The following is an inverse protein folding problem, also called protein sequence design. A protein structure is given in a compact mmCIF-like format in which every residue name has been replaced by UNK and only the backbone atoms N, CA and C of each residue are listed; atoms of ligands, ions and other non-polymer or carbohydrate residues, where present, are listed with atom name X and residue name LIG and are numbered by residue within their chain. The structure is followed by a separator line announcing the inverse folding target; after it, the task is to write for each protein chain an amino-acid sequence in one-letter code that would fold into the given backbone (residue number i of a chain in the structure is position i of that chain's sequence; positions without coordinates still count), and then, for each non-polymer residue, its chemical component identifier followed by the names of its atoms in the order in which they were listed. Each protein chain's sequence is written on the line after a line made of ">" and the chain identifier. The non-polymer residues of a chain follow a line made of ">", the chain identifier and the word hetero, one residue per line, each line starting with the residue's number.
data_IF_586853447347
#
_entry.id   IF_586853447347
#
_cell.length_a   1.000
_cell.length_b   1.000
_cell.length_c   1.000
_cell.angle_alpha   90.00
_cell.angle_beta   90.00
_cell.angle_gamma   90.00
#
_symmetry.space_group_name_H-M   'P 1'
#
loop_
_entity.id
_entity.type
_entity.pdbx_description
1 polymer ?
#
# COMPACT_ATOMS: atom_id res chain seq x y z
N UNK A 1 -1.26 -1.19 -14.57
CA UNK A 1 -0.47 -1.18 -15.32
C UNK A 1 0.08 -2.52 -15.42
N UNK A 2 0.84 -3.50 -16.27
CA UNK A 2 1.32 -4.72 -16.01
C UNK A 2 2.63 -4.92 -15.27
N UNK A 3 3.40 -5.23 -14.83
CA UNK A 3 4.92 -5.38 -14.67
C UNK A 3 5.74 -5.92 -16.13
N UNK A 4 6.79 -4.70 -16.18
CA UNK A 4 7.41 -5.51 -17.27
C UNK A 4 8.32 -6.60 -17.45
N UNK A 5 8.78 -7.59 -18.35
CA UNK A 5 9.14 -8.37 -18.79
C UNK A 5 10.49 -8.19 -18.46
N UNK A 6 11.67 -8.96 -18.53
CA UNK A 6 13.04 -8.68 -18.70
C UNK A 6 13.59 -8.42 -19.98
N UNK A 7 12.39 -8.35 -21.05
CA UNK A 7 12.85 -8.18 -22.33
C UNK A 7 12.30 -6.41 -22.33
N UNK A 8 11.13 -6.29 -21.76
CA UNK A 8 10.19 -4.98 -21.84
C UNK A 8 11.11 -3.49 -21.42
N UNK A 9 12.18 -4.56 -19.98
CA UNK A 9 13.30 -3.77 -19.39
C UNK A 9 14.26 -3.56 -19.94
N UNK A 10 14.84 -4.25 -20.45
CA UNK A 10 15.91 -4.37 -21.43
C UNK A 10 15.69 -3.01 -23.36
N UNK A 11 14.32 -3.69 -23.71
CA UNK A 11 14.17 -2.40 -24.32
C UNK A 11 13.66 -1.11 -24.10
N UNK A 12 13.12 -0.80 -22.81
CA UNK A 12 12.94 0.25 -22.26
C UNK A 12 14.03 0.74 -22.08
N UNK A 13 15.36 0.33 -21.72
CA UNK A 13 16.93 0.83 -21.30
C UNK A 13 17.61 1.17 -22.30
N UNK A 14 16.99 0.54 -22.94
CA UNK A 14 18.26 0.49 -24.74
C UNK A 14 17.60 2.27 -24.85
N UNK A 15 16.16 2.13 -25.25
CA UNK A 15 15.69 3.17 -25.50
C UNK A 15 16.14 4.76 -24.95
N UNK A 16 16.28 4.33 -23.46
CA UNK A 16 17.01 5.32 -22.15
C UNK A 16 18.18 5.90 -22.86
N UNK A 17 18.96 5.11 -22.90
CA UNK A 17 20.47 5.26 -23.17
C UNK A 17 20.86 5.18 -24.68
N UNK A 18 20.20 5.85 -25.37
CA UNK A 18 20.16 5.97 -26.83
C UNK A 18 21.55 7.00 -27.08
N UNK A 19 21.71 8.26 -26.39
CA UNK A 19 22.38 9.10 -26.32
C UNK A 19 23.74 8.96 -25.62
N UNK A 20 24.02 7.61 -24.81
CA UNK A 20 25.16 7.24 -24.92
C UNK A 20 25.78 6.50 -25.81
N UNK A 21 26.87 6.69 -25.53
CA UNK A 21 28.11 6.02 -26.27
C UNK A 21 27.78 4.38 -25.80
N UNK A 22 27.77 3.59 -27.23
CA UNK A 22 27.27 1.83 -26.97
C UNK A 22 25.98 2.05 -26.17
N UNK A 23 24.59 1.96 -26.53
CA UNK A 23 23.59 1.79 -25.68
C UNK A 23 23.35 0.55 -25.17
N UNK A 24 23.48 -0.82 -26.21
CA UNK A 24 24.07 -1.92 -25.76
C UNK A 24 25.00 -2.36 -24.44
N UNK A 25 26.17 -2.00 -24.95
CA UNK A 25 26.67 -2.00 -23.48
C UNK A 25 26.51 -1.43 -22.62
N UNK A 26 26.15 0.00 -22.70
CA UNK A 26 25.05 0.53 -21.10
C UNK A 26 23.80 -0.90 -20.76
N UNK A 27 23.32 -1.10 -21.30
CA UNK A 27 22.19 -2.05 -21.06
C UNK A 27 22.75 -3.33 -20.47
N UNK A 28 23.65 -3.86 -20.74
CA UNK A 28 24.21 -4.78 -20.15
C UNK A 28 24.97 -3.97 -18.49
N UNK A 29 25.42 -3.54 -18.73
CA UNK A 29 25.92 -2.87 -17.51
C UNK A 29 24.55 -2.39 -16.46
N UNK A 30 24.10 -1.79 -16.82
CA UNK A 30 22.72 -1.40 -15.89
C UNK A 30 21.79 -2.94 -15.61
N UNK A 31 22.17 -3.82 -16.48
CA UNK A 31 21.65 -5.00 -15.74
C UNK A 31 22.26 -5.65 -14.39
N UNK A 32 23.25 -6.04 -14.95
CA UNK A 32 24.89 -6.51 -13.80
C UNK A 32 24.20 -5.77 -12.61
N UNK A 33 24.41 -4.19 -12.52
CA UNK A 33 24.52 -3.55 -11.39
C UNK A 33 23.52 -3.45 -10.22
N UNK A 34 21.70 -3.82 -12.08
CA UNK A 34 20.71 -3.96 -11.05
C UNK A 34 20.95 -5.30 -10.00
N UNK A 35 21.33 -6.40 -10.64
CA UNK A 35 21.42 -7.96 -10.36
C UNK A 35 22.31 -7.85 -9.09
N UNK A 36 23.44 -6.73 -9.15
CA UNK A 36 24.57 -6.69 -7.92
C UNK A 36 23.54 -6.09 -6.64
N UNK A 37 22.50 -5.14 -7.00
CA UNK A 37 22.44 -4.23 -6.11
C UNK A 37 20.41 -5.03 -5.84
N UNK A 38 20.29 -6.37 -6.17
CA UNK A 38 19.12 -6.38 -5.66
C UNK A 38 17.83 -5.97 -5.90
N UNK A 39 18.08 -5.16 -7.05
CA UNK A 39 17.21 -3.96 -7.79
C UNK A 39 16.11 -4.70 -9.37
N UNK A 40 16.53 -6.13 -9.22
CA UNK A 40 16.26 -6.90 -10.97
C UNK A 40 14.87 -6.44 -11.02
N UNK A 41 14.08 -6.99 -9.49
CA UNK A 41 12.70 -7.57 -9.80
C UNK A 41 11.72 -6.29 -9.51
N UNK A 42 12.64 -5.50 -8.84
CA UNK A 42 11.92 -3.98 -8.48
C UNK A 42 11.89 -3.29 -9.58
N UNK A 43 12.99 -3.30 -10.48
CA UNK A 43 12.95 -2.62 -11.80
C UNK A 43 11.89 -2.98 -12.92
N UNK A 44 11.30 -4.45 -12.33
CA UNK A 44 9.79 -4.51 -13.30
C UNK A 44 8.80 -3.74 -12.98
N UNK A 45 8.71 -3.08 -11.98
CA UNK A 45 7.76 -2.48 -12.13
C UNK A 45 7.99 -0.85 -13.07
N UNK A 46 7.18 -0.21 -14.03
CA UNK A 46 7.61 0.75 -14.96
C UNK A 46 8.15 2.54 -14.22
N UNK A 47 7.73 2.41 -13.14
CA UNK A 47 7.76 3.74 -12.55
C UNK A 47 9.43 3.52 -12.03
N UNK A 48 9.85 2.46 -11.47
CA UNK A 48 11.31 1.98 -10.38
C UNK A 48 12.05 2.01 -11.78
N UNK A 49 11.83 1.59 -13.21
CA UNK A 49 12.60 1.09 -14.46
C UNK A 49 12.83 2.44 -14.90
N UNK A 50 11.80 3.46 -15.06
CA UNK A 50 12.29 4.96 -14.78
C UNK A 50 13.09 5.77 -14.40
N UNK A 51 12.99 5.24 -13.08
CA UNK A 51 14.11 6.07 -11.63
C UNK A 51 15.64 5.44 -12.10
N UNK A 52 15.43 4.12 -11.76
CA UNK A 52 16.90 3.35 -12.04
C UNK A 52 17.14 4.13 -13.45
N UNK A 53 16.72 3.96 -14.24
CA UNK A 53 17.59 4.65 -15.99
C UNK A 53 18.09 5.73 -15.55
N UNK A 54 17.36 6.84 -15.08
CA UNK A 54 17.66 8.23 -14.99
C UNK A 54 18.68 8.33 -14.27
N UNK A 55 18.52 7.28 -13.20
CA UNK A 55 20.01 7.46 -12.32
C UNK A 55 21.20 6.77 -13.04
N UNK A 56 21.08 5.99 -13.90
CA UNK A 56 22.66 5.67 -14.29
C UNK A 56 22.68 6.00 -15.44
N UNK A 57 22.02 6.83 -16.22
CA UNK A 57 21.99 7.52 -17.31
C UNK A 57 23.09 8.94 -16.48
N UNK A 58 22.62 9.25 -15.24
CA UNK A 58 23.30 10.78 -15.16
C UNK A 58 24.94 10.13 -15.01
N UNK A 59 24.99 9.40 -14.33
CA UNK A 59 26.50 8.97 -13.99
C UNK A 59 26.65 7.38 -14.53
N UNK A 60 27.12 6.76 -15.67
CA UNK A 60 26.92 5.38 -15.64
C UNK A 60 28.35 4.97 -14.76
N UNK A 61 28.07 3.87 -14.95
CA UNK A 61 29.21 2.50 -14.37
C UNK A 61 29.07 2.77 -12.31
N UNK A 62 28.78 4.40 -12.03
CA UNK A 62 28.67 3.93 -10.34
C UNK A 62 27.44 2.92 -9.93
N UNK A 63 28.03 2.25 -8.60
CA UNK A 63 26.80 1.88 -7.85
C UNK A 63 25.61 2.64 -7.77
N UNK A 64 24.40 1.56 -8.22
CA UNK A 64 22.63 1.99 -7.92
C UNK A 64 22.73 1.56 -6.60
N UNK A 65 22.09 2.57 -5.93
CA UNK A 65 21.10 2.64 -4.42
C UNK A 65 20.78 1.42 -4.16
N UNK A 66 21.28 1.07 -2.92
CA UNK A 66 20.22 -0.20 -2.49
C UNK A 66 19.09 -0.23 -1.89
N UNK A 67 17.70 -0.95 -2.11
CA UNK A 67 16.61 -0.86 -1.75
C UNK A 67 16.19 0.21 -2.38
N UNK A 68 14.80 0.12 -2.20
CA UNK A 68 13.75 1.13 -3.20
C UNK A 68 13.63 2.43 -2.28
N UNK A 69 14.07 2.59 -1.21
CA UNK A 69 13.57 3.89 -0.27
C UNK A 69 15.10 5.10 -0.63
N UNK A 70 16.00 3.57 -1.05
CA UNK A 70 17.73 4.82 -1.42
C UNK A 70 17.56 5.04 -2.98
N UNK A 71 16.62 4.43 -3.83
CA UNK A 71 16.62 5.04 -5.24
C UNK A 71 15.65 6.17 -4.94
N UNK A 72 14.66 6.62 -3.95
CA UNK A 72 13.49 7.66 -4.12
C UNK A 72 14.78 8.92 -3.68
N UNK A 73 15.33 8.55 -2.78
CA UNK A 73 16.31 9.79 -1.79
C UNK A 73 17.27 9.85 -2.76
N UNK A 74 17.72 8.87 -3.80
CA UNK A 74 19.23 9.77 -4.62
C UNK A 74 18.32 10.06 -5.74
N UNK A 75 17.19 9.68 -5.98
CA UNK A 75 16.17 10.54 -7.23
C UNK A 75 15.66 11.93 -7.21
N UNK A 76 15.40 12.19 -5.26
CA UNK A 76 14.76 13.47 -4.81
C UNK A 76 15.92 14.23 -4.51
N UNK A 77 17.31 13.79 -4.35
CA UNK A 77 18.38 14.33 -4.28
C UNK A 77 18.79 15.46 -5.34
N UNK A 78 19.25 14.05 -6.24
CA UNK A 78 19.13 14.84 -7.86
C UNK A 78 18.63 15.57 -8.47
N UNK A 79 17.44 15.49 -8.35
CA UNK A 79 16.27 16.53 -8.63
C UNK A 79 16.68 17.85 -7.98
N UNK A 80 17.12 18.14 -7.03
CA UNK A 80 17.68 19.26 -6.33
C UNK A 80 19.19 19.46 -6.76
N UNK A 81 19.69 18.78 -7.28
CA UNK A 81 21.07 19.51 -7.11
C UNK A 81 21.34 19.14 -8.66
N UNK A 82 20.72 18.85 -9.80
CA UNK A 82 21.15 18.90 -11.41
C UNK A 82 20.18 19.10 -11.97
N UNK A 83 18.59 19.82 -11.53
CA UNK A 83 17.92 20.58 -12.35
C UNK A 83 18.04 22.15 -12.39
N UNK A 84 19.46 21.99 -12.64
CA UNK A 84 20.17 23.32 -13.62
C UNK A 84 19.43 24.68 -14.16
N UNK A 85 19.37 24.09 -15.32
CA UNK A 85 17.82 24.27 -16.28
C UNK A 85 17.25 24.73 -15.91
N UNK A 86 16.27 24.93 -14.44
CA UNK A 86 15.37 25.43 -13.73
C UNK A 86 15.59 26.63 -13.38
N UNK A 87 17.17 27.12 -13.02
CA UNK A 87 17.15 28.23 -11.98
C UNK A 87 16.67 28.17 -10.98
N UNK A 88 16.11 27.19 -10.05
CA UNK A 88 15.66 27.12 -8.80
C UNK A 88 15.88 27.70 -8.08
N UNK A 89 17.14 28.55 -7.47
CA UNK A 89 17.90 28.85 -6.42
C UNK A 89 17.48 30.69 -7.13
N UNK A 90 17.73 31.13 -8.14
CA UNK A 90 17.54 32.21 -8.76
C UNK A 90 16.34 32.17 -8.65
N UNK A 91 15.54 31.59 -9.46
CA UNK A 91 13.77 31.97 -9.25
C UNK A 91 12.92 32.16 -7.99
N UNK A 92 13.47 31.31 -6.96
CA UNK A 92 13.63 31.57 -5.00
C UNK A 92 14.25 32.95 -4.94
N UNK A 93 15.01 33.36 -5.24
CA UNK A 93 15.36 34.64 -5.25
C UNK A 93 14.55 35.62 -5.37
N UNK A 94 14.02 35.91 -6.89
CA UNK A 94 13.09 36.58 -7.35
C UNK A 94 12.00 37.03 -7.01
N UNK A 95 11.52 35.55 -6.43
CA UNK A 95 9.97 35.55 -5.81
C UNK A 95 10.21 36.31 -4.54
N UNK A 96 11.27 36.00 -3.86
CA UNK A 96 11.44 36.69 -2.66
C UNK A 96 11.75 38.41 -2.87
N UNK A 97 12.31 38.71 -4.04
CA UNK A 97 12.58 40.17 -4.12
C UNK A 97 11.35 40.62 -4.74
N UNK A 98 10.41 40.07 -5.14
CA UNK A 98 8.94 40.54 -6.03
C UNK A 98 8.60 40.64 -4.44
N UNK A 99 8.05 39.45 -3.81
CA UNK A 99 7.49 39.73 -2.98
C UNK A 99 7.61 41.03 -1.38
N UNK A 100 8.74 41.06 -1.57
CA UNK A 100 9.13 42.36 -0.55
C UNK A 100 9.61 43.91 -0.91
N UNK A 101 9.37 43.85 -2.46
CA UNK A 101 9.11 44.92 -3.31
C UNK A 101 8.43 46.26 -2.88
N UNK A 102 6.93 45.62 -2.68
CA UNK A 102 5.58 47.10 -2.39
C UNK A 102 6.50 47.40 -0.69
N UNK A 103 7.25 46.92 -0.12
CA UNK A 103 7.46 47.29 0.75
C UNK A 103 8.50 48.68 1.19
N UNK A 104 8.00 49.69 1.75
CA UNK A 104 9.16 50.59 1.41
C UNK A 104 9.41 50.80 2.66
N UNK A 105 8.91 50.45 3.63
CA UNK A 105 9.04 50.85 4.99
C UNK A 105 10.32 49.66 5.52
N UNK A 106 11.49 49.96 5.55
CA UNK A 106 12.24 49.35 5.81
C UNK A 106 12.65 47.82 7.24
N UNK A 107 12.20 48.37 8.44
CA UNK A 107 11.61 47.45 8.90
C UNK A 107 10.88 45.88 8.73
N UNK A 108 9.90 46.24 7.84
CA UNK A 108 8.67 45.33 7.29
C UNK A 108 8.91 44.77 6.31
N UNK A 109 9.71 44.87 5.11
CA UNK A 109 10.78 44.88 3.75
C UNK A 109 11.39 43.56 4.31
N UNK A 110 12.37 44.17 5.49
CA UNK A 110 13.14 43.02 6.22
C UNK A 110 12.52 42.24 6.96
N UNK A 111 11.30 42.10 7.44
CA UNK A 111 10.55 40.78 8.25
C UNK A 111 10.07 40.40 6.98
N UNK A 112 9.63 40.72 6.03
CA UNK A 112 8.76 39.74 4.24
C UNK A 112 9.96 38.98 4.10
N UNK A 113 11.07 39.97 3.92
CA UNK A 113 12.86 39.69 3.59
C UNK A 113 12.95 37.64 4.05
N UNK A 114 12.82 37.73 5.41
CA UNK A 114 13.72 36.61 6.15
C UNK A 114 12.56 35.82 6.55
N UNK A 115 11.35 35.97 6.32
CA UNK A 115 10.45 35.35 6.61
C UNK A 115 10.38 34.62 4.98
N UNK A 116 10.03 35.03 4.37
CA UNK A 116 10.10 34.43 2.47
C UNK A 116 11.36 33.47 2.64
N UNK A 117 13.01 34.10 3.35
CA UNK A 117 14.07 33.38 3.28
C UNK A 117 13.98 32.11 4.33
N UNK A 118 13.14 32.23 5.15
CA UNK A 118 13.48 31.14 6.14
C UNK A 118 11.77 29.72 6.09
N UNK A 119 11.29 30.39 5.24
CA UNK A 119 10.24 29.56 4.39
C UNK A 119 10.94 28.64 2.71
N UNK A 120 12.27 29.81 2.12
CA UNK A 120 12.82 29.02 0.98
C UNK A 120 13.60 27.81 1.87
N UNK A 121 14.33 27.77 3.00
CA UNK A 121 15.30 27.28 3.59
C UNK A 121 14.23 26.21 4.15
N UNK A 122 13.32 26.17 4.54
CA UNK A 122 12.22 24.83 4.91
C UNK A 122 11.51 24.52 4.14
N UNK A 123 11.82 24.58 2.76
CA UNK A 123 11.01 23.92 1.49
C UNK A 123 11.24 22.62 1.76
N UNK A 124 11.99 21.90 2.31
CA UNK A 124 12.02 20.11 1.92
C UNK A 124 10.95 19.74 3.65
N UNK A 125 10.75 20.49 4.35
CA UNK A 125 9.94 20.28 5.62
C UNK A 125 8.45 20.90 5.32
N UNK A 126 8.43 21.39 4.02
CA UNK A 126 7.12 21.90 3.97
C UNK A 126 6.69 21.21 3.06
N UNK A 127 7.28 20.33 1.89
CA UNK A 127 6.98 19.20 0.89
C UNK A 127 6.51 17.90 1.75
N UNK A 128 7.27 18.09 3.17
CA UNK A 128 7.52 16.58 4.05
C UNK A 128 5.53 16.97 4.70
N UNK A 129 5.47 17.92 5.41
CA UNK A 129 4.44 18.09 6.04
C UNK A 129 3.24 18.13 5.04
N UNK A 130 3.46 18.79 3.72
CA UNK A 130 2.23 18.77 2.61
C UNK A 130 1.98 17.35 2.46
N UNK A 131 2.96 16.11 2.10
CA UNK A 131 2.55 15.11 2.24
C UNK A 131 2.05 14.13 3.21
N UNK A 132 2.44 14.37 4.06
CA UNK A 132 1.94 13.69 5.09
C UNK A 132 1.06 14.22 5.76
N UNK A 133 0.25 15.34 5.29
CA UNK A 133 -1.27 15.60 5.81
C UNK A 133 -2.12 15.07 4.42
N UNK A 134 -1.98 15.08 2.97
CA UNK A 134 -2.33 14.71 1.97
C UNK A 134 -2.64 13.48 1.97
N UNK A 135 -1.88 12.52 2.34
CA UNK A 135 -1.67 11.32 3.09
C UNK A 135 -2.69 10.67 3.78
N UNK A 136 -2.55 11.55 5.03
CA UNK A 136 -3.53 10.84 6.32
C UNK A 136 -5.05 11.84 6.39
N UNK A 137 -5.26 12.96 5.92
CA UNK A 137 -6.16 14.18 6.82
C UNK A 137 -7.40 14.21 5.84
N UNK A 138 -7.16 13.07 4.22
CA UNK A 138 -8.26 13.84 3.55
C UNK A 138 -8.62 15.03 3.19
N UNK A 139 -7.60 15.74 3.23
CA UNK A 139 -7.62 17.41 3.10
C UNK A 139 -8.24 17.66 1.59
N UNK A 140 -8.80 18.58 1.11
CA UNK A 140 -9.32 18.98 -0.31
C UNK A 140 -8.26 19.88 -1.04
N UNK A 141 -7.58 20.75 -0.15
CA UNK A 141 -7.07 22.33 -0.59
C UNK A 141 -5.96 22.11 0.14
N UNK A 142 -4.43 23.04 -0.54
CA UNK A 142 -2.95 23.37 -0.43
C UNK A 142 -3.30 24.05 1.07
N UNK A 143 -3.98 24.77 0.85
CA UNK A 143 -4.43 25.86 2.24
C UNK A 143 -4.33 24.97 3.67
N UNK A 144 -5.36 24.48 3.41
CA UNK A 144 -6.37 23.72 4.31
C UNK A 144 -4.36 22.71 5.47
N UNK A 145 -3.99 21.96 3.61
CA UNK A 145 -2.82 21.09 4.46
C UNK A 145 -1.21 22.02 5.27
N UNK A 146 -1.64 23.18 4.54
CA UNK A 146 -0.37 23.90 5.65
C UNK A 146 -1.24 25.02 6.66
N UNK A 147 -2.48 24.22 6.84
CA UNK A 147 -2.75 25.72 8.30
C UNK A 147 -2.23 25.11 9.46
N UNK A 148 -1.40 24.20 10.09
CA UNK A 148 -0.87 23.95 11.41
C UNK A 148 0.20 24.26 11.14
N UNK A 149 0.99 24.46 10.07
CA UNK A 149 2.68 24.46 9.94
C UNK A 149 2.97 26.19 10.25
N UNK A 150 4.15 25.91 11.11
CA UNK A 150 4.16 26.93 11.85
C UNK A 150 4.76 28.62 10.85
N UNK A 151 5.19 27.96 9.48
CA UNK A 151 5.78 29.06 8.49
C UNK A 151 4.19 29.17 7.44
N UNK A 152 3.33 28.79 7.53
CA UNK A 152 1.61 29.12 6.76
C UNK A 152 0.93 30.43 7.47
N UNK A 153 1.93 30.73 8.39
CA UNK A 153 1.49 31.99 9.02
C UNK A 153 2.29 32.98 8.15
N UNK A 154 1.50 34.03 7.90
CA UNK A 154 2.21 34.99 7.29
C UNK A 154 2.87 36.19 7.89
N UNK A 155 3.99 36.70 7.31
CA UNK A 155 4.81 37.89 8.53
C UNK A 155 3.94 39.17 8.27
N UNK A 156 3.74 39.82 9.32
CA UNK A 156 3.16 41.21 9.34
C UNK A 156 4.12 42.16 8.50
N UNK A 157 3.36 43.01 7.24
CA UNK A 157 2.46 43.14 7.11
C UNK A 157 1.14 42.32 6.09
N UNK A 158 1.88 41.12 5.79
CA UNK A 158 1.18 39.92 4.47
C UNK A 158 -0.18 39.69 4.83
N UNK A 159 -0.63 39.59 3.45
CA UNK A 159 -1.93 39.17 3.63
C UNK A 159 -1.97 37.63 3.21
N UNK A 160 -2.64 36.57 4.31
CA UNK A 160 -2.93 35.28 4.21
C UNK A 160 -2.95 34.69 2.69
N UNK A 161 -3.59 35.04 1.58
CA UNK A 161 -3.15 35.00 0.23
C UNK A 161 -2.36 35.16 -0.09
N UNK A 162 -1.96 36.53 0.08
CA UNK A 162 -0.61 36.53 -0.57
C UNK A 162 0.73 35.80 -0.17
N UNK A 163 1.11 35.40 0.94
CA UNK A 163 2.04 34.11 1.49
C UNK A 163 1.63 33.04 0.92
N UNK A 164 -0.09 32.32 0.79
CA UNK A 164 -0.11 31.48 0.17
C UNK A 164 0.14 31.33 -1.36
N UNK A 165 -0.07 31.98 -1.79
CA UNK A 165 0.29 32.08 -3.24
C UNK A 165 1.81 32.46 -3.55
N UNK A 166 2.60 32.92 -2.70
CA UNK A 166 4.38 32.76 -2.82
C UNK A 166 4.82 31.39 -2.34
N UNK A 167 3.92 30.76 -0.97
CA UNK A 167 4.51 29.74 -0.93
C UNK A 167 3.94 28.52 -1.78
N UNK A 168 3.55 28.62 -2.50
CA UNK A 168 2.59 27.83 -4.15
C UNK A 168 3.54 27.56 -5.17
N UNK A 169 4.19 28.85 -5.21
CA UNK A 169 5.06 29.38 -6.34
C UNK A 169 6.29 29.00 -5.55
N UNK A 170 6.90 28.92 -4.64
CA UNK A 170 8.48 28.43 -4.29
C UNK A 170 8.19 26.65 -4.16
N UNK A 171 7.06 26.09 -4.15
CA UNK A 171 6.65 24.80 -3.92
C UNK A 171 6.97 24.14 -5.17
N UNK A 172 6.04 25.05 -6.47
CA UNK A 172 6.02 24.32 -7.62
C UNK A 172 6.94 24.51 -8.48
N UNK A 173 7.83 25.47 -8.23
CA UNK A 173 9.53 25.50 -9.06
C UNK A 173 10.31 24.63 -8.80
N UNK A 174 10.44 23.72 -7.48
CA UNK A 174 11.18 23.15 -6.94
C UNK A 174 11.13 21.62 -8.16
N UNK A 175 10.10 21.49 -9.24
CA UNK A 175 9.91 20.00 -9.80
C UNK A 175 9.64 18.57 -9.19
N UNK A 176 9.36 18.72 -7.60
CA UNK A 176 8.73 17.96 -6.61
C UNK A 176 7.19 17.89 -6.96
N UNK A 177 6.50 18.94 -7.22
CA UNK A 177 5.14 19.21 -7.24
C UNK A 177 4.83 19.25 -8.64
N UNK A 178 3.75 18.96 -9.20
CA UNK A 178 2.66 19.31 -10.64
C UNK A 178 1.42 20.08 -9.69
N UNK A 179 0.79 20.78 -11.06
CA UNK A 179 -0.33 21.50 -10.49
C UNK A 179 -0.97 20.86 -11.61
N UNK A 180 -1.89 20.18 -10.80
CA UNK A 180 -3.53 19.53 -11.54
C UNK A 180 -4.77 20.04 -10.70
N UNK A 181 -5.64 20.40 -11.53
CA UNK A 181 -6.97 21.09 -11.24
C UNK A 181 -6.92 22.32 -10.53
N UNK A 182 -5.92 23.11 -10.80
CA UNK A 182 -5.51 24.31 -10.03
C UNK A 182 -4.50 24.18 -8.65
N UNK A 183 -4.32 22.96 -8.07
CA UNK A 183 -3.99 22.56 -6.55
C UNK A 183 -2.66 21.78 -6.80
N UNK A 184 -1.75 21.90 -5.65
CA UNK A 184 -0.63 21.35 -6.15
C UNK A 184 -0.72 19.77 -5.76
N UNK A 185 0.05 18.98 -6.74
CA UNK A 185 -0.34 17.32 -6.26
C UNK A 185 1.33 16.77 -6.62
N UNK A 186 1.20 15.83 -5.46
CA UNK A 186 2.75 14.71 -6.08
C UNK A 186 2.26 14.01 -7.57
N UNK A 187 3.99 14.24 -8.84
CA UNK A 187 3.22 13.24 -9.91
C UNK A 187 3.29 12.06 -9.68
N UNK A 188 3.34 11.16 -8.75
CA UNK A 188 2.53 10.26 -8.15
C UNK A 188 2.56 9.63 -6.86
N UNK A 189 2.01 8.76 -6.27
CA UNK A 189 1.61 8.77 -5.11
C UNK A 189 2.46 8.03 -4.31
N UNK A 190 3.42 7.65 -4.93
CA UNK A 190 4.83 7.23 -4.39
C UNK A 190 5.39 8.08 -3.59
N UNK A 191 6.00 9.10 -4.26
CA UNK A 191 6.11 10.27 -3.91
C UNK A 191 5.78 10.67 -3.16
N UNK A 192 4.63 11.21 -2.94
CA UNK A 192 3.88 11.81 -1.59
C UNK A 192 3.89 10.75 -0.07
N UNK A 193 3.95 9.29 -0.44
CA UNK A 193 4.26 8.23 0.70
C UNK A 193 5.58 8.32 1.17
N UNK A 194 6.59 8.13 0.26
CA UNK A 194 8.07 8.57 0.43
C UNK A 194 8.74 9.77 1.74
N UNK A 195 8.03 11.53 0.83
CA UNK A 195 8.04 12.06 1.38
C UNK A 195 7.35 12.44 2.95
N UNK A 196 6.05 11.81 2.88
CA UNK A 196 5.29 11.56 4.10
C UNK A 196 5.86 10.80 5.10
N UNK A 197 6.82 9.91 4.68
CA UNK A 197 7.66 9.06 5.74
C UNK A 197 8.82 9.69 6.06
N UNK A 198 9.44 10.24 5.32
CA UNK A 198 10.74 11.47 6.08
C UNK A 198 10.54 12.11 6.82
N UNK A 199 8.84 13.28 6.66
CA UNK A 199 8.34 13.70 7.68
C UNK A 199 8.14 13.42 8.82
N UNK A 200 7.16 12.19 8.82
CA UNK A 200 6.95 10.96 9.70
C UNK A 200 8.05 10.43 10.61
N UNK A 201 9.23 10.82 9.90
CA UNK A 201 10.39 10.10 10.21
C UNK A 201 11.64 10.79 11.05
N UNK A 202 11.48 12.62 11.44
CA UNK A 202 12.44 13.43 11.11
C UNK A 202 13.34 13.28 12.67
N UNK A 203 11.98 12.79 13.92
CA UNK A 203 12.46 13.14 15.45
C UNK A 203 12.22 11.61 15.99
N UNK A 204 13.31 11.59 16.65
CA UNK A 204 13.60 9.96 17.52
C UNK A 204 12.12 9.66 17.98
N UNK A 205 11.29 10.40 18.60
CA UNK A 205 10.13 10.35 19.34
C UNK A 205 9.15 9.63 18.02
N UNK A 206 9.23 10.56 16.89
CA UNK A 206 8.27 10.15 16.20
C UNK A 206 8.47 8.57 15.12
N UNK A 207 10.06 8.42 15.09
CA UNK A 207 10.47 7.22 14.60
C UNK A 207 10.08 5.95 15.87
N UNK A 208 10.15 6.31 17.02
CA UNK A 208 9.82 5.18 17.63
C UNK A 208 8.17 5.00 17.76
N UNK A 209 7.18 6.06 17.75
CA UNK A 209 5.65 6.15 17.87
C UNK A 209 5.64 4.93 16.25
N UNK A 210 6.09 5.58 14.99
CA UNK A 210 5.92 5.01 13.43
C UNK A 210 6.36 3.62 13.57
N UNK A 211 7.65 2.97 14.66
CA UNK A 211 7.76 1.84 14.72
C UNK A 211 6.41 0.89 15.44
N UNK A 212 6.54 1.65 16.40
CA UNK A 212 5.31 0.99 17.55
C UNK A 212 3.90 0.77 16.85
N UNK A 213 3.38 2.18 15.45
CA UNK A 213 2.29 1.89 15.01
C UNK A 213 1.84 0.81 14.38
N UNK A 214 3.25 0.40 13.58
CA UNK A 214 3.42 0.05 12.09
C UNK A 214 3.98 -1.25 12.28
N UNK A 215 4.60 -1.99 13.29
CA UNK A 215 5.25 -3.20 13.66
C UNK A 215 4.51 -3.60 15.52
N UNK A 216 3.93 -2.74 16.34
CA UNK A 216 3.46 -3.49 17.36
C UNK A 216 1.91 -3.16 17.44
N UNK A 217 1.37 -2.18 17.70
CA UNK A 217 0.00 -2.13 18.21
C UNK A 217 -0.88 -2.36 17.26
N UNK A 218 -0.30 -2.69 15.66
CA UNK A 218 -1.35 -3.58 14.83
C UNK A 218 -1.64 -4.87 14.81
N UNK A 219 -0.67 -5.39 15.79
CA UNK A 219 -0.17 -7.55 16.18
C UNK A 219 -0.96 -7.09 17.62
N UNK A 220 -2.11 -7.82 17.36
CA UNK A 220 -2.63 -8.05 18.76
C UNK A 220 -2.56 -9.35 19.13
N UNK A 221 -2.28 -9.84 20.31
CA UNK A 221 -2.44 -11.45 20.56
C UNK A 221 -3.41 -10.93 21.56
N UNK A 222 -4.69 -11.99 20.93
CA UNK A 222 -5.77 -12.41 21.76
C UNK A 222 -5.43 -12.83 23.19
N UNK A 223 -6.37 -12.37 24.34
CA UNK A 223 -5.83 -12.68 25.87
C UNK A 223 -6.41 -13.96 26.64
N UNK A 224 -5.64 -15.12 26.10
CA UNK A 224 -5.87 -16.16 26.86
C UNK A 224 -7.12 -16.92 26.15
N UNK A 225 -6.87 -18.21 25.03
CA UNK A 225 -7.29 -19.22 24.95
C UNK A 225 -6.23 -20.56 24.62
N UNK A 226 -5.74 -21.31 25.76
CA UNK A 226 -4.52 -22.13 25.98
C UNK A 226 -4.79 -23.43 24.90
N UNK A 227 -5.38 -23.01 23.84
CA UNK A 227 -5.43 -23.97 22.70
C UNK A 227 -5.50 -23.60 21.39
N UNK A 228 -5.05 -22.33 21.34
CA UNK A 228 -5.32 -21.85 19.54
C UNK A 228 -3.46 -21.47 19.33
N UNK A 229 -2.78 -21.72 18.69
CA UNK A 229 -1.44 -21.50 17.97
C UNK A 229 -1.53 -19.91 18.18
N UNK A 230 -0.67 -19.37 19.30
CA UNK A 230 -0.81 -17.90 19.13
C UNK A 230 -0.47 -17.28 18.00
N UNK A 231 -1.72 -16.65 17.24
CA UNK A 231 -1.42 -15.93 16.10
C UNK A 231 -1.66 -14.38 16.53
N UNK A 232 -1.07 -13.71 16.07
CA UNK A 232 -1.00 -12.49 15.98
C UNK A 232 -1.96 -11.93 14.81
N UNK A 233 -2.82 -11.33 14.67
CA UNK A 233 -3.84 -10.86 13.66
C UNK A 233 -3.56 -9.52 13.47
N UNK A 234 -3.66 -9.04 12.52
CA UNK A 234 -3.97 -7.64 12.07
C UNK A 234 -5.36 -7.97 11.67
N UNK A 235 -6.08 -6.66 12.39
CA UNK A 235 -7.42 -6.88 12.78
C UNK A 235 -8.40 -6.41 11.58
N UNK A 236 -8.57 -6.73 10.69
CA UNK A 236 -9.22 -5.95 9.29
C UNK A 236 -10.68 -6.03 9.99
N UNK A 237 -11.17 -6.71 10.81
CA UNK A 237 -12.33 -6.73 11.02
C UNK A 237 -12.66 -6.71 12.60
N UNK A 238 -12.95 -5.85 13.78
CA UNK A 238 -13.61 -4.25 13.89
C UNK A 238 -12.98 -3.45 14.82
N UNK A 239 -12.81 -2.22 14.19
CA UNK A 239 -13.30 -1.06 14.82
C UNK A 239 -13.84 -1.00 16.81
N UNK A 240 -14.15 -2.28 17.06
CA UNK A 240 -15.26 -2.69 18.49
C UNK A 240 -13.91 -2.75 19.46
N UNK A 241 -13.44 -3.53 19.12
CA UNK A 241 -12.35 -3.84 20.71
C UNK A 241 -11.41 -2.47 21.02
N UNK A 242 -10.94 -1.66 19.69
CA UNK A 242 -10.10 -0.59 20.13
C UNK A 242 -11.16 0.58 20.16
N UNK A 243 -12.47 0.69 19.70
CA UNK A 243 -13.64 1.90 20.27
C UNK A 243 -14.17 1.65 21.74
N UNK A 244 -14.24 -0.01 22.10
CA UNK A 244 -14.63 -0.03 23.56
C UNK A 244 -13.13 0.30 24.22
N UNK A 245 -11.93 0.71 23.97
CA UNK A 245 -10.72 1.95 24.34
C UNK A 245 -10.83 2.89 23.97
N UNK A 246 -11.57 3.75 22.96
CA UNK A 246 -11.64 5.32 22.30
C UNK A 246 -10.56 4.91 21.51
N UNK A 247 -10.01 4.04 20.79
CA UNK A 247 -9.07 4.38 19.68
C UNK A 247 -10.02 3.95 18.21
N UNK A 248 -10.97 4.96 18.06
CA UNK A 248 -11.14 5.10 16.52
C UNK A 248 -10.54 5.53 15.34
N UNK A 249 -10.66 4.06 14.31
CA UNK A 249 -9.89 4.79 13.29
C UNK A 249 -8.74 4.39 12.69
N UNK A 250 -8.26 3.69 13.12
CA UNK A 250 -6.82 3.02 12.52
C UNK A 250 -7.37 1.87 11.55
N UNK A 251 -7.37 2.44 9.88
CA UNK A 251 -7.68 1.62 8.68
C UNK A 251 -6.78 0.51 8.54
N UNK A 252 -7.74 -0.30 8.12
CA UNK A 252 -6.46 -1.64 7.59
C UNK A 252 -5.42 -1.62 6.45
N UNK A 253 -4.56 -1.79 6.26
CA UNK A 253 -3.27 -1.72 5.42
C UNK A 253 -4.23 -2.40 4.06
N UNK A 254 -4.34 -0.80 3.77
CA UNK A 254 -4.66 -1.10 2.16
C UNK A 254 -3.12 -1.53 1.55
N UNK A 255 -3.41 -1.69 0.20
CA UNK A 255 -2.22 -1.53 -0.91
C UNK A 255 -1.25 -0.48 -0.81
N UNK A 256 -1.56 1.11 -0.27
CA UNK A 256 -1.29 1.95 -0.68
C UNK A 256 -0.53 2.18 0.88
N UNK A 257 -0.58 1.54 2.07
CA UNK A 257 -0.28 1.72 2.94
C UNK A 257 0.88 1.18 2.96
N UNK A 258 0.80 0.20 2.13
CA UNK A 258 2.51 -0.94 2.25
C UNK A 258 3.56 0.17 1.70
N UNK A 259 3.44 1.00 0.87
CA UNK A 259 4.57 1.90 0.21
C UNK A 259 4.67 2.61 1.39
N UNK A 260 4.37 3.24 1.82
CA UNK A 260 4.69 4.16 2.91
C UNK A 260 5.17 3.41 3.93
N UNK A 261 4.84 2.06 4.68
CA UNK A 261 5.60 1.64 5.56
C UNK A 261 6.73 1.22 5.51
N UNK A 262 7.05 0.64 4.40
CA UNK A 262 8.51 0.20 3.67
C UNK A 262 9.72 1.70 3.33
N UNK A 263 8.92 2.78 3.36
CA UNK A 263 9.54 4.23 3.36
C UNK A 263 10.48 3.94 4.77
N UNK A 264 9.22 4.28 6.13
CA UNK A 264 9.33 4.30 7.21
C UNK A 264 10.09 3.66 7.77
N UNK A 265 10.08 1.88 7.52
CA UNK A 265 10.79 0.97 7.99
C UNK A 265 12.36 1.33 7.77
N UNK A 266 12.63 0.93 6.72
CA UNK A 266 13.97 1.68 5.95
C UNK A 266 14.62 3.00 6.75
N UNK A 267 13.91 3.91 6.57
CA UNK A 267 14.50 5.40 6.91
C UNK A 267 14.64 5.46 8.73
N UNK A 268 13.82 4.29 9.54
CA UNK A 268 14.26 4.06 10.70
C UNK A 268 15.30 3.51 10.71
N UNK A 269 15.13 2.22 9.90
CA UNK A 269 17.01 1.43 10.51
C UNK A 269 18.03 2.15 9.67
N UNK A 270 18.40 2.82 8.84
CA UNK A 270 19.38 4.05 8.64
C UNK A 270 19.65 5.10 9.63
N UNK A 271 18.81 5.38 10.68
CA UNK A 271 19.00 6.06 11.73
C UNK A 271 19.18 4.79 13.37
N UNK A 272 19.60 3.56 12.75
CA UNK A 272 19.96 2.42 14.08
C UNK A 272 19.37 2.18 14.39
N UNK A 273 18.01 1.70 14.24
CA UNK A 273 17.03 1.07 15.29
C UNK A 273 16.56 -0.45 14.27
N UNK A 274 17.74 -1.49 15.34
CA UNK A 274 17.08 -2.69 14.73
C UNK A 274 15.49 -2.74 14.69
N UNK A 275 15.26 -3.91 13.23
CA UNK A 275 13.83 -4.41 13.13
C UNK A 275 13.86 -5.69 13.28
N UNK A 276 14.81 -6.60 12.44
CA UNK A 276 15.16 -8.13 12.79
C UNK A 276 14.06 -8.87 13.71
N UNK A 277 14.12 -8.46 15.07
CA UNK A 277 13.22 -9.33 15.61
C UNK A 277 11.79 -9.16 15.51
N UNK A 278 11.49 -7.70 15.12
CA UNK A 278 9.61 -7.38 15.38
C UNK A 278 9.62 -8.22 13.56
N UNK A 279 10.24 -7.86 12.42
CA UNK A 279 9.80 -8.41 11.42
C UNK A 279 9.77 -10.19 11.61
N UNK A 280 10.64 -10.67 12.00
CA UNK A 280 10.67 -12.76 12.08
C UNK A 280 9.46 -13.02 13.18
N UNK A 281 9.33 -11.90 14.14
CA UNK A 281 8.22 -12.51 14.87
C UNK A 281 6.80 -12.14 13.79
N UNK A 282 6.50 -10.90 13.19
CA UNK A 282 5.56 -10.90 12.58
C UNK A 282 5.51 -11.91 11.05
N UNK A 283 6.32 -12.14 10.68
CA UNK A 283 6.44 -13.44 10.07
C UNK A 283 5.98 -14.60 10.51
N UNK A 284 6.61 -15.20 11.63
CA UNK A 284 6.43 -16.43 12.06
C UNK A 284 4.81 -16.48 13.16
N UNK A 285 4.73 -15.39 13.49
CA UNK A 285 4.03 -15.27 14.33
C UNK A 285 2.22 -14.78 14.23
N UNK A 286 2.24 -14.01 12.78
CA UNK A 286 1.53 -13.22 12.41
C UNK A 286 0.15 -13.64 11.41
N UNK A 287 0.37 -15.09 11.71
CA UNK A 287 -0.40 -15.73 10.60
C UNK A 287 -0.12 -15.35 9.05
N UNK A 288 -1.78 -15.56 7.93
CA UNK A 288 -1.33 -15.43 6.70
C UNK A 288 -1.45 -13.77 6.16
N UNK A 289 -1.52 -13.01 7.33
CA UNK A 289 -1.75 -10.81 7.50
C UNK A 289 -0.25 -10.67 7.62
N UNK A 290 0.59 -11.28 8.70
CA UNK A 290 2.18 -10.91 9.01
C UNK A 290 2.68 -11.78 7.72
N UNK A 291 2.12 -12.85 7.37
CA UNK A 291 3.08 -13.35 6.35
C UNK A 291 3.41 -12.60 5.23
N UNK A 292 1.37 -12.19 4.90
CA UNK A 292 1.71 -11.02 3.56
C UNK A 292 2.20 -9.66 3.70
N UNK A 293 2.13 -9.41 4.84
CA UNK A 293 2.90 -7.94 5.20
C UNK A 293 4.70 -7.79 5.04
N UNK A 294 4.91 -9.07 5.50
CA UNK A 294 6.38 -9.42 5.39
C UNK A 294 7.02 -9.47 3.99
N UNK A 295 6.21 -10.68 3.27
CA UNK A 295 6.20 -10.85 1.60
C UNK A 295 6.07 -9.83 0.78
N UNK A 296 5.01 -8.77 0.76
CA UNK A 296 5.07 -7.95 0.25
C UNK A 296 6.02 -6.82 0.33
N UNK A 297 6.27 -6.65 1.50
CA UNK A 297 6.97 -5.04 1.92
C UNK A 297 8.47 -6.12 0.62
N UNK A 298 9.12 -7.04 1.45
CA UNK A 298 10.16 -7.72 0.11
C UNK A 298 10.23 -7.74 -1.39
N UNK A 299 8.93 -7.53 -1.55
CA UNK A 299 8.23 -7.26 -2.86
C UNK A 299 8.79 -6.47 -3.22
N UNK A 300 8.48 -5.13 -2.77
CA UNK A 300 8.88 -3.68 -2.71
C UNK A 300 9.43 -3.35 -2.59
N UNK A 301 10.53 -4.01 -2.18
CA UNK A 301 12.47 -3.91 -1.99
C UNK A 301 12.66 -2.94 -1.20
N UNK A 302 11.32 -3.02 -0.06
CA UNK A 302 11.83 -2.70 1.13
C UNK A 302 12.83 -3.21 2.43
N UNK A 303 13.72 -3.17 2.76
CA UNK A 303 14.85 -3.61 3.09
C UNK A 303 14.78 -5.02 4.33
N UNK A 304 13.79 -6.14 4.22
CA UNK A 304 13.53 -6.82 4.93
C UNK A 304 14.62 -8.01 4.97
N UNK A 305 15.12 -8.61 6.14
CA UNK A 305 15.93 -9.12 6.39
C UNK A 305 15.41 -10.74 5.92
N UNK A 306 16.67 -11.33 5.10
CA UNK A 306 15.65 -12.88 4.36
C UNK A 306 15.53 -13.96 5.19
N UNK A 307 15.84 -13.81 6.64
CA UNK A 307 15.47 -14.74 7.49
C UNK A 307 14.19 -14.93 7.87
N UNK A 308 13.59 -13.09 7.86
CA UNK A 308 12.05 -12.74 7.65
C UNK A 308 11.32 -12.60 6.93
N UNK A 309 11.78 -12.60 5.26
CA UNK A 309 10.80 -12.90 4.34
C UNK A 309 10.95 -14.65 3.73
N UNK A 310 12.00 -14.96 4.64
CA UNK A 310 11.79 -16.76 4.28
C UNK A 310 10.82 -17.27 5.32
N UNK A 311 10.65 -16.58 6.60
CA UNK A 311 10.25 -17.67 7.34
C UNK A 311 8.26 -16.99 7.09
N UNK A 312 8.05 -15.79 6.32
CA UNK A 312 6.68 -14.78 5.83
C UNK A 312 6.49 -16.23 4.78
N UNK A 313 7.24 -16.35 3.82
CA UNK A 313 7.17 -17.41 3.03
C UNK A 313 6.54 -18.86 3.46
N UNK A 314 7.50 -19.51 4.61
CA UNK A 314 7.05 -20.63 4.79
C UNK A 314 5.64 -20.51 5.94
N UNK A 315 5.06 -19.18 6.41
CA UNK A 315 4.14 -19.36 7.18
C UNK A 315 2.87 -18.83 6.43
N UNK A 316 3.43 -18.47 4.74
CA UNK A 316 2.00 -18.46 3.88
C UNK A 316 1.44 -19.71 3.65
N UNK A 317 2.47 -20.37 3.34
CA UNK A 317 2.37 -22.05 2.31
C UNK A 317 1.80 -22.57 3.33
N UNK A 318 2.22 -22.86 4.85
CA UNK A 318 1.74 -23.60 5.83
C UNK A 318 0.33 -23.55 5.96
N UNK A 319 -0.18 -21.94 5.89
CA UNK A 319 -1.66 -21.06 5.76
C UNK A 319 -2.06 -21.83 4.59
N UNK A 320 -1.78 -21.70 3.47
CA UNK A 320 -2.61 -21.70 2.26
C UNK A 320 -2.96 -23.25 1.92
N UNK A 321 -1.85 -24.36 2.05
CA UNK A 321 -1.96 -25.83 2.26
C UNK A 321 -2.51 -26.46 3.63
N UNK A 322 -2.87 -25.68 4.69
CA UNK A 322 -3.73 -26.06 5.73
C UNK A 322 -4.76 -26.78 5.69
N UNK A 323 -4.95 -28.07 5.81
CA UNK A 323 -6.38 -28.96 5.85
C UNK A 323 -7.26 -28.76 6.81
N UNK A 324 -6.77 -28.30 7.55
CA UNK A 324 -7.65 -28.20 8.78
C UNK A 324 -7.36 -27.05 9.61
N UNK A 325 -8.90 -26.28 10.01
CA UNK A 325 -8.42 -24.72 11.07
C UNK A 325 -8.38 -23.74 10.42
N UNK A 326 -8.24 -23.54 9.51
CA UNK A 326 -7.76 -22.23 8.97
C UNK A 326 -8.66 -21.75 7.84
N UNK A 327 -9.70 -20.21 8.04
CA UNK A 327 -10.93 -19.99 7.87
C UNK A 327 -10.11 -19.71 5.49
N UNK A 328 -11.00 -19.71 5.13
CA UNK A 328 -10.91 -20.13 3.79
C UNK A 328 -10.28 -18.32 3.17
N UNK A 329 -10.39 -17.40 3.44
CA UNK A 329 -10.53 -16.35 2.89
C UNK A 329 -8.88 -16.07 3.19
N UNK A 330 -9.15 -16.61 4.46
CA UNK A 330 -6.88 -16.32 4.72
C UNK A 330 -6.23 -17.37 4.15
N UNK A 331 -6.53 -18.66 3.69
CA UNK A 331 -6.21 -19.35 2.78
C UNK A 331 -5.32 -18.51 1.24
N UNK A 332 -7.08 -18.17 0.80
CA UNK A 332 -7.23 -17.67 -0.33
C UNK A 332 -6.16 -16.28 -0.45
N UNK A 333 -5.85 -15.67 0.73
CA UNK A 333 -5.11 -14.48 1.04
C UNK A 333 -3.42 -14.97 1.20
N UNK A 334 -3.13 -16.20 1.10
CA UNK A 334 -1.59 -16.66 1.57
C UNK A 334 -1.28 -16.83 0.45
N UNK A 335 -2.02 -18.03 -0.67
CA UNK A 335 -2.21 -18.50 -2.11
C UNK A 335 -1.90 -17.81 -2.85
N UNK A 336 -2.65 -16.27 -2.88
CA UNK A 336 -2.52 -14.92 -3.59
C UNK A 336 -0.95 -14.56 -3.06
N UNK A 337 -1.04 -14.05 -2.18
CA UNK A 337 0.56 -13.68 -2.12
C UNK A 337 1.54 -14.44 -1.72
N UNK A 338 1.75 -15.90 -1.97
CA UNK A 338 2.56 -16.47 -2.48
C UNK A 338 2.72 -16.51 -4.16
N UNK A 339 1.86 -16.52 -4.73
CA UNK A 339 1.82 -16.10 -6.32
C UNK A 339 2.37 -15.04 -6.62
N UNK A 340 2.00 -13.53 -6.23
CA UNK A 340 2.68 -12.46 -6.19
C UNK A 340 3.86 -12.18 -6.22
N UNK A 341 4.32 -13.28 -5.01
CA UNK A 341 5.89 -12.62 -5.19
C UNK A 341 6.60 -14.14 -5.77
N UNK A 342 5.79 -14.50 -6.61
CA UNK A 342 7.11 -15.75 -7.47
C UNK A 342 6.76 -17.07 -7.04
N UNK A 343 6.20 -17.45 -5.84
CA UNK A 343 6.32 -18.74 -4.97
C UNK A 343 5.24 -20.19 -5.79
N UNK A 344 5.92 -20.97 -6.02
CA UNK A 344 5.29 -22.18 -6.78
C UNK A 344 3.98 -22.57 -6.11
N UNK A 345 4.10 -22.37 -4.64
CA UNK A 345 3.69 -23.54 -3.31
C UNK A 345 2.26 -22.55 -3.32
N UNK A 346 2.04 -21.14 -3.96
CA UNK A 346 0.81 -20.27 -4.30
C UNK A 346 -0.17 -21.07 -5.01
N UNK A 347 0.48 -21.18 -6.73
CA UNK A 347 -0.49 -22.36 -7.53
C UNK A 347 -0.82 -23.38 -7.03
N UNK A 348 0.12 -24.06 -6.39
CA UNK A 348 -0.33 -25.79 -5.53
C UNK A 348 -1.30 -25.32 -4.84
N UNK A 349 -1.44 -24.95 -4.04
CA UNK A 349 -2.83 -24.21 -2.87
C UNK A 349 -3.80 -23.81 -3.81
N UNK A 350 -3.79 -23.33 -4.39
CA UNK A 350 -5.20 -23.22 -5.04
C UNK A 350 -5.75 -24.16 -6.00
N UNK A 351 -5.04 -24.87 -6.20
CA UNK A 351 -5.29 -26.22 -6.82
C UNK A 351 -5.71 -27.28 -5.91
N UNK A 352 -4.82 -27.30 -4.63
CA UNK A 352 -5.72 -28.07 -3.38
C UNK A 352 -7.04 -27.51 -3.29
N UNK A 353 -6.78 -26.23 -3.36
CA UNK A 353 -8.52 -25.83 -2.63
C UNK A 353 -9.78 -26.45 -3.66
N UNK A 354 -9.25 -26.54 -4.93
CA UNK A 354 -10.61 -26.55 -6.11
C UNK A 354 -10.85 -28.32 -5.79
N UNK A 355 -9.61 -28.92 -5.32
CA UNK A 355 -9.98 -29.98 -4.91
C UNK A 355 -10.62 -30.59 -3.69
N UNK A 356 -10.33 -30.05 -2.79
CA UNK A 356 -10.81 -29.88 -1.78
C UNK A 356 -11.61 -28.60 -1.27
N UNK A 357 -12.93 -28.46 -1.69
CA UNK A 357 -13.38 -26.88 -1.27
C UNK A 357 -13.87 -26.80 -0.11
N UNK A 358 -14.78 -27.80 0.50
CA UNK A 358 -15.26 -28.00 1.76
C UNK A 358 -14.14 -27.62 3.05
N UNK A 359 -12.79 -27.46 2.26
CA UNK A 359 -11.72 -27.15 3.46
C UNK A 359 -12.11 -25.45 3.81
N UNK A 360 -12.91 -25.03 2.76
CA UNK A 360 -12.78 -23.33 2.24
C UNK A 360 -13.93 -23.07 3.37
N UNK A 361 -14.68 -24.01 3.72
CA UNK A 361 -16.61 -23.56 4.26
C UNK A 361 -16.32 -24.13 5.90
N UNK A 362 -14.71 -23.27 6.14
CA UNK A 362 -14.29 -23.84 7.56
C UNK A 362 -14.72 -22.42 8.38
N UNK A 363 -15.38 -22.54 10.05
CA UNK A 363 -15.68 -20.89 10.35
C UNK A 363 -14.27 -20.44 11.05
N UNK A 364 -14.59 -19.18 10.73
CA UNK A 364 -13.32 -18.23 11.59
C UNK A 364 -12.98 -18.58 13.10
N UNK A 365 -12.63 -19.45 13.56
CA UNK A 365 -12.66 -19.55 14.94
C UNK A 365 -11.46 -18.35 15.38
N UNK A 366 -10.62 -17.45 14.99
CA UNK A 366 -10.07 -16.47 15.30
C UNK A 366 -11.09 -14.82 15.65
N UNK A 367 -12.40 -15.11 14.89
CA UNK A 367 -13.26 -13.54 14.74
C UNK A 367 -14.38 -14.26 15.06
N UNK A 368 -14.95 -15.66 16.10
CA UNK A 368 -15.43 -15.76 16.85
C UNK A 368 -15.55 -14.96 17.87
N UNK A 369 -17.02 -14.26 17.86
CA UNK A 369 -17.09 -12.97 19.32
C UNK A 369 -17.60 -13.99 20.23
N UNK A 370 -16.10 -13.56 21.20
CA UNK A 370 -16.13 -13.87 22.89
C UNK A 370 -17.12 -13.00 23.25
N UNK A 371 -17.87 -13.49 23.99
CA UNK A 371 -19.21 -12.96 24.78
C UNK A 371 -17.71 -12.57 25.62
N UNK A 372 -16.95 -11.14 26.41
CA UNK A 372 -15.83 -11.27 27.21
C UNK A 372 -16.66 -10.21 28.52
N UNK A 373 -16.77 -10.99 29.65
CA UNK A 373 -18.07 -11.09 30.79
C UNK A 373 -16.44 -9.79 31.67
N UNK A 374 -17.51 -8.65 32.11
CA UNK A 374 -16.54 -7.89 33.05
C UNK A 374 -17.74 -8.24 34.12
N UNK A 375 -17.47 -8.54 35.79
CA UNK A 375 -18.41 -8.86 36.45
C UNK A 375 -19.13 -10.22 36.39
N UNK A 376 -18.12 -11.48 36.27
CA UNK A 376 -18.56 -12.50 37.27
C UNK A 376 -20.03 -13.17 37.11
N UNK A 377 -20.07 -13.98 35.50
CA UNK A 377 -21.59 -14.66 34.99
C UNK A 377 -21.37 -15.32 34.05
N UNK A 378 -20.46 -16.26 33.75
CA UNK A 378 -20.44 -17.59 33.01
C UNK A 378 -20.51 -17.42 31.28
N UNK A 379 -19.65 -17.56 30.92
CA UNK A 379 -19.70 -18.07 29.19
C UNK A 379 -21.19 -18.79 28.76
N UNK A 380 -21.80 -17.68 27.98
CA UNK A 380 -22.65 -17.89 27.32
C UNK A 380 -22.07 -18.59 25.68
N UNK A 381 -22.09 -19.82 25.31
CA UNK A 381 -21.87 -20.30 24.10
C UNK A 381 -22.21 -19.26 23.18
N UNK A 382 -21.99 -19.14 21.52
CA UNK A 382 -22.57 -18.33 20.12
C UNK A 382 -23.76 -19.24 20.63
N UNK A 383 -25.17 -18.76 19.90
CA UNK A 383 -26.02 -19.31 19.28
C UNK A 383 -25.87 -19.95 18.08
N UNK A 384 -26.55 -21.23 17.96
CA UNK A 384 -26.81 -21.50 16.20
C UNK A 384 -26.70 -20.65 15.08
N UNK A 385 -27.73 -19.77 15.50
CA UNK A 385 -27.89 -18.42 14.90
C UNK A 385 -26.66 -17.60 14.00
N UNK A 386 -25.68 -17.28 15.44
CA UNK A 386 -24.77 -16.71 15.07
C UNK A 386 -23.48 -17.43 14.15
N UNK A 387 -23.43 -18.71 14.78
CA UNK A 387 -22.71 -19.36 14.07
C UNK A 387 -22.77 -19.54 12.33
N UNK A 388 -24.19 -20.05 12.07
CA UNK A 388 -24.36 -19.92 10.83
C UNK A 388 -24.17 -18.12 10.27
N UNK A 389 -24.35 -17.41 10.58
CA UNK A 389 -24.65 -15.59 10.39
C UNK A 389 -23.35 -15.83 9.85
N UNK A 390 -21.85 -16.21 10.93
CA UNK A 390 -20.78 -16.01 10.49
C UNK A 390 -20.12 -16.99 9.41
N UNK A 391 -20.49 -18.23 9.31
CA UNK A 391 -20.11 -18.88 8.52
C UNK A 391 -20.53 -18.48 7.07
N UNK A 392 -21.82 -17.71 6.46
CA UNK A 392 -22.54 -17.27 5.51
C UNK A 392 -21.31 -15.67 5.14
N UNK A 393 -20.77 -14.87 6.31
CA UNK A 393 -20.01 -14.42 6.32
C UNK A 393 -18.61 -14.19 5.60
N UNK A 394 -17.96 -15.63 6.57
CA UNK A 394 -16.27 -16.35 6.04
C UNK A 394 -16.85 -16.91 4.25
N UNK A 395 -17.99 -17.72 4.40
CA UNK A 395 -18.06 -17.78 2.87
C UNK A 395 -17.72 -16.83 1.44
N UNK A 396 -18.78 -15.52 1.83
CA UNK A 396 -18.88 -14.28 1.35
C UNK A 396 -17.68 -13.70 0.97
N UNK A 397 -17.09 -13.61 2.31
CA UNK A 397 -15.34 -13.16 2.18
C UNK A 397 -14.74 -13.49 1.01
N UNK A 398 -14.24 -15.27 1.65
CA UNK A 398 -13.94 -15.57 0.74
C UNK A 398 -13.90 -16.02 -0.70
N UNK A 399 -15.16 -15.69 -1.29
CA UNK A 399 -15.43 -15.56 -2.54
C UNK A 399 -15.71 -14.03 -3.01
N UNK A 400 -15.46 -13.23 -2.03
CA UNK A 400 -14.83 -11.70 -2.69
C UNK A 400 -13.59 -11.86 -2.89
N UNK A 401 -12.71 -12.40 -2.22
CA UNK A 401 -11.43 -12.88 -2.37
C UNK A 401 -10.74 -13.43 -3.96
N UNK A 402 -11.60 -14.53 -3.82
CA UNK A 402 -11.42 -15.03 -4.98
C UNK A 402 -11.74 -14.31 -6.76
N UNK A 403 -13.27 -13.62 -6.66
CA UNK A 403 -13.11 -12.58 -7.23
C UNK A 403 -12.87 -11.43 -7.78
N UNK A 404 -11.39 -11.28 -6.63
CA UNK A 404 -10.58 -10.01 -6.47
C UNK A 404 -9.63 -10.79 -7.21
N UNK A 405 -9.12 -11.95 -6.99
CA UNK A 405 -7.83 -12.48 -7.66
C UNK A 405 -7.86 -12.73 -9.33
N UNK A 406 -9.22 -13.19 -9.58
CA UNK A 406 -9.80 -13.37 -10.72
C UNK A 406 -10.09 -12.25 -11.79
N UNK A 407 -10.11 -11.17 -11.42
CA UNK A 407 -10.03 -9.65 -11.74
C UNK A 407 -8.80 -8.98 -11.59
N UNK A 408 -7.81 -9.51 -11.17
CA UNK A 408 -6.71 -8.66 -10.86
C UNK A 408 -5.61 -8.96 -12.09
N UNK A 409 -5.91 -7.94 -12.87
CA UNK A 409 -4.51 -7.92 -14.39
C UNK A 409 -3.26 -8.34 -14.21
N UNK A 410 -2.65 -7.67 -12.82
CA UNK A 410 -1.13 -8.24 -11.88
C UNK A 410 -0.59 -9.65 -11.91
N UNK A 411 -1.96 -10.56 -11.92
CA UNK A 411 -1.45 -11.71 -11.57
C UNK A 411 -1.20 -12.44 -13.21
N UNK A 412 -0.59 -13.34 -12.98
CA UNK A 412 -0.35 -14.27 -13.79
C UNK A 412 -1.82 -14.52 -14.79
N UNK A 413 -2.03 -15.28 -16.25
CA UNK A 413 -3.27 -15.73 -16.09
C UNK A 413 -3.68 -17.34 -15.47
N UNK A 414 -2.41 -18.27 -15.39
CA UNK A 414 -2.50 -19.62 -14.56
C UNK A 414 -2.98 -19.34 -13.41
N UNK A 415 -2.25 -18.23 -12.91
CA UNK A 415 -3.02 -17.56 -11.16
C UNK A 415 -4.89 -17.40 -11.19
N UNK A 416 -4.85 -16.88 -12.02
CA UNK A 416 -6.33 -16.33 -12.62
C UNK A 416 -7.16 -17.53 -12.86
N UNK A 417 -6.88 -18.39 -13.43
CA UNK A 417 -7.64 -19.42 -14.15
C UNK A 417 -8.35 -20.47 -12.79
N UNK A 418 -6.97 -20.53 -12.42
CA UNK A 418 -6.93 -21.62 -10.49
C UNK A 418 -7.77 -21.50 -9.75
N UNK A 419 -7.59 -20.02 -9.60
CA UNK A 419 -8.74 -19.03 -8.80
C UNK A 419 -10.17 -19.13 -9.27
N UNK A 420 -10.46 -19.00 -10.09
CA UNK A 420 -12.00 -19.40 -10.74
C UNK A 420 -12.48 -21.08 -11.01
N UNK A 421 -11.45 -21.73 -10.62
CA UNK A 421 -11.69 -23.31 -10.58
C UNK A 421 -12.31 -23.39 -9.11
N UNK A 422 -11.69 -22.87 -8.37
CA UNK A 422 -11.83 -22.62 -6.97
C UNK A 422 -13.16 -22.23 -6.56
N UNK A 423 -12.87 -20.99 -7.15
CA UNK A 423 -14.75 -20.39 -7.04
C UNK A 423 -15.70 -21.11 -7.76
N UNK A 424 -15.59 -22.44 -8.62
CA UNK A 424 -16.70 -22.64 -9.02
C UNK A 424 -16.78 -24.26 -8.20
N UNK A 425 -15.75 -24.21 -7.55
CA UNK A 425 -16.07 -25.60 -6.88
C UNK A 425 -16.33 -25.37 -5.56
N UNK A 426 -16.14 -24.37 -4.99
CA UNK A 426 -16.04 -24.08 -3.82
C UNK A 426 -18.10 -23.19 -3.66
N UNK A 427 -18.76 -22.80 -5.00
CA UNK A 427 -19.83 -22.14 -5.28
C UNK A 427 -20.87 -23.55 -5.13
N UNK A 428 -20.33 -24.98 -5.77
CA UNK A 428 -21.19 -26.21 -5.43
C UNK A 428 -21.52 -26.45 -4.42
N UNK A 429 -20.04 -26.55 -3.19
CA UNK A 429 -20.27 -26.49 -2.12
C UNK A 429 -21.34 -25.97 -0.77
N UNK A 430 -21.17 -24.68 -1.25
CA UNK A 430 -22.46 -23.79 -0.46
C UNK A 430 -23.90 -23.58 -1.36
N UNK A 431 -24.42 -24.31 -2.06
CA UNK A 431 -25.52 -24.58 -3.08
C UNK A 431 -25.86 -23.48 -4.29
N UNK A 432 -25.03 -22.54 -4.75
CA UNK A 432 -24.98 -21.73 -5.40
C UNK A 432 -25.43 -22.16 -6.70
N UNK A 433 -24.94 -23.21 -7.36
CA UNK A 433 -25.38 -23.45 -8.39
C UNK A 433 -26.51 -24.41 -8.80
N UNK A 434 -27.35 -24.59 -7.25
CA UNK A 434 -28.91 -25.17 -7.63
C UNK A 434 -29.82 -23.71 -7.59
N UNK A 435 -29.32 -22.73 -6.93
CA UNK A 435 -30.31 -21.68 -7.07
C UNK A 435 -30.37 -20.96 -8.08
N UNK A 436 -29.68 -21.08 -8.82
CA UNK A 436 -29.41 -20.33 -10.31
C UNK A 436 -29.97 -21.24 -11.31
N UNK A 437 -30.31 -22.64 -10.81
CA UNK A 437 -30.86 -23.48 -11.70
C UNK A 437 -32.49 -23.15 -11.75
N UNK A 438 -32.78 -23.02 -10.29
CA UNK A 438 -34.00 -22.91 -9.92
C UNK A 438 -34.78 -21.45 -10.43
N UNK A 439 -33.93 -20.54 -10.61
CA UNK A 439 -34.44 -19.08 -11.21
C UNK A 439 -34.52 -19.12 -12.36
N UNK A 440 -33.43 -20.00 -12.97
CA UNK A 440 -33.45 -20.21 -14.65
C UNK A 440 -35.04 -21.42 -14.97
N UNK A 441 -35.10 -22.08 -14.01
CA UNK A 441 -36.58 -23.10 -14.03
C UNK A 441 -37.95 -22.07 -14.40
N UNK A 442 -37.76 -21.32 -13.33
CA UNK A 442 -38.95 -20.79 -13.10
C UNK A 442 -38.89 -19.51 -14.24
N UNK A 443 -38.01 -18.69 -15.29
CA UNK A 443 -37.96 -18.15 -16.03
C UNK A 443 -38.66 -18.97 -17.82
N UNK A 444 -38.96 -20.38 -17.60
CA UNK A 444 -39.57 -20.87 -18.69
C UNK A 444 -41.08 -21.25 -18.28
N UNK A 445 -41.63 -19.93 -19.23
CA UNK A 445 -43.26 -19.73 -19.25
C UNK A 445 -43.84 -21.80 -20.10
N UNK A 446 -44.52 -22.39 -19.08
CA UNK A 446 -45.29 -23.48 -19.91
C UNK A 446 -46.03 -22.70 -20.29
N UNK A 447 -45.80 -22.54 -21.60
CA UNK A 447 -46.73 -22.33 -22.42
C UNK A 447 -47.86 -23.63 -23.11
N UNK A 448 -48.92 -23.65 -22.54
CA UNK A 448 -49.80 -25.03 -22.66
C UNK A 448 -50.91 -24.79 -21.74
N UNK A 449 -51.98 -24.52 -22.87
CA UNK A 449 -53.49 -23.81 -22.62
C UNK A 449 -54.32 -23.01 -21.97
N UNK A 450 -55.04 -22.64 -22.69
CA UNK A 450 -56.23 -22.86 -23.65
C UNK A 450 -56.50 -21.39 -24.40
N UNK A 451 -57.62 -22.52 -25.36
CA UNK A 451 -58.22 -20.91 -26.48
C UNK A 451 -59.13 -22.24 -27.04
N UNK A 452 -60.58 -22.03 -26.34
CA UNK A 452 -62.13 -21.96 -27.11
C UNK A 452 -63.28 -21.95 -25.89
N UNK A 453 -63.90 -20.96 -26.22
CA UNK A 453 -65.02 -20.50 -27.50
C UNK A 453 -65.71 -19.32 -27.18
N UNK A 454 -65.69 -18.75 -28.32
CA UNK A 454 -66.53 -17.49 -28.22
C UNK A 454 -67.87 -18.49 -28.70
N UNK A 455 -69.27 -17.86 -28.01
CA UNK A 455 -70.62 -17.64 -28.47
C UNK A 455 -71.08 -16.38 -28.35
N UNK A 456 -71.58 -15.93 -29.46
CA UNK A 456 -72.29 -14.48 -29.39
C UNK A 456 -73.95 -15.60 -28.96
N UNK A 457 -74.92 -14.25 -27.99
CA UNK A 457 -76.01 -14.28 -28.07
C UNK A 457 -76.55 -13.24 -28.56
N UNK A 458 -77.73 -13.04 -29.11
CA UNK A 458 -78.20 -12.09 -30.07
C UNK A 458 -78.44 -10.41 -29.74
#
# INVERSE_FOLDING_TARGET
>A
MLPFTAEDLRGYARARFAALNSPDGHVERFTALLAEAGLAELARTPLMAALLCRLYAQMPGERLPQGRTAVYREFVDRVHTYNTHKDVIETHQRAIEALARPFQHVPDRDAVTRAASAARDALPDLVGHLAFHLLYARVGTFADALADHPLSRPPVPLSAPDWNRFLREMLSVTGLLTVEDGELAFPHRTFMEYHAARYATLTRGSRAWEVWHLLDSRWIRPPAWPFTRAIWSMSVVKVNFLAAFGFYGLPCLTHADLSYAGFVLDLVRAHGTDLRIRYVRIAARGGAEGGTFVALQAALGTLVPAEAAEAARATLAAVALSGRRVAGEQRVLAAETLCRVGDVRGIEALRAMAEDPKQLDILDQLHTPVRMQVAGTVFAPITLYEADAMQRDSRRDTKAKLEAVMRDPTLPEAVRREAGQVRAAFGTVIGENAAARVSRAKSRPDGRWWRRRGRRTP
#
